data_IF_134714002208
#
_entry.id   IF_134714002208
#
_cell.length_a   1.000
_cell.length_b   1.000
_cell.length_c   1.000
_cell.angle_alpha   90.00
_cell.angle_beta   90.00
_cell.angle_gamma   90.00
#
_symmetry.space_group_name_H-M   'P 1'
#
loop_
_entity.id
_entity.type
_entity.pdbx_description
1 polymer ?
#
# COMPACT_ATOMS: atom_id res chain seq x y z
N UNK A 1 9.14 -30.54 39.06
CA UNK A 1 8.63 -30.24 38.58
C UNK A 1 8.59 -28.17 38.83
N UNK A 2 9.54 -27.41 37.88
CA UNK A 2 9.52 -26.30 37.83
C UNK A 2 8.56 -25.65 37.00
N UNK A 3 7.69 -25.13 37.59
CA UNK A 3 6.56 -24.44 36.70
C UNK A 3 7.30 -22.81 36.07
N UNK A 4 7.52 -22.63 35.05
CA UNK A 4 8.01 -21.45 34.52
C UNK A 4 6.64 -20.19 35.46
N UNK A 5 8.23 -19.19 35.76
CA UNK A 5 7.65 -18.20 36.63
C UNK A 5 6.91 -17.45 35.56
N UNK A 6 6.01 -16.31 36.33
CA UNK A 6 5.33 -15.53 35.59
C UNK A 6 5.56 -14.47 34.85
N UNK A 7 6.64 -14.18 34.80
CA UNK A 7 7.74 -13.46 33.85
C UNK A 7 7.90 -14.10 32.33
N UNK A 8 8.38 -15.38 32.67
CA UNK A 8 8.87 -15.95 31.58
C UNK A 8 7.18 -16.49 30.71
N UNK A 9 6.27 -16.75 31.29
CA UNK A 9 4.79 -16.75 30.61
C UNK A 9 4.12 -15.48 30.02
N UNK A 10 4.89 -14.46 30.48
CA UNK A 10 4.04 -12.78 30.37
C UNK A 10 5.19 -12.70 28.48
N UNK A 11 6.39 -13.16 28.69
CA UNK A 11 7.35 -12.83 27.70
C UNK A 11 6.73 -13.59 26.03
N UNK A 12 6.56 -14.67 26.55
CA UNK A 12 6.06 -15.45 25.28
C UNK A 12 4.63 -15.19 24.72
N UNK A 13 3.79 -14.66 25.52
CA UNK A 13 2.36 -14.12 25.24
C UNK A 13 3.01 -12.71 24.54
N UNK A 14 3.63 -11.91 24.65
CA UNK A 14 3.94 -10.56 24.04
C UNK A 14 4.68 -10.88 22.92
N UNK A 15 5.55 -11.65 22.97
CA UNK A 15 5.86 -12.73 21.19
C UNK A 15 4.94 -13.09 20.51
N UNK A 16 4.07 -14.12 20.90
CA UNK A 16 2.79 -14.18 20.35
C UNK A 16 2.11 -13.49 19.59
N UNK A 17 2.01 -12.24 20.56
CA UNK A 17 0.92 -10.72 19.97
C UNK A 17 1.68 -10.16 19.10
N UNK A 18 2.66 -10.02 19.13
CA UNK A 18 3.70 -9.36 17.89
C UNK A 18 3.81 -10.21 16.43
N UNK A 19 3.83 -11.47 16.98
CA UNK A 19 3.96 -12.46 15.62
C UNK A 19 2.56 -12.23 15.15
N UNK A 20 1.39 -12.71 15.70
CA UNK A 20 0.49 -11.76 15.04
C UNK A 20 -0.44 -11.38 14.52
N UNK A 21 0.20 -10.13 15.82
CA UNK A 21 -0.23 -8.54 14.94
C UNK A 21 0.68 -8.84 13.89
N UNK A 22 1.94 -8.84 13.34
CA UNK A 22 2.93 -8.64 12.80
C UNK A 22 2.56 -9.64 11.42
N UNK A 23 1.80 -10.67 11.42
CA UNK A 23 1.40 -11.31 10.00
C UNK A 23 -0.09 -10.91 9.81
N UNK A 24 -0.82 -9.90 10.54
CA UNK A 24 -2.12 -9.76 10.17
C UNK A 24 -1.58 -8.29 9.91
N UNK A 25 -0.68 -7.22 9.87
CA UNK A 25 -0.29 -6.15 9.45
C UNK A 25 0.35 -6.62 7.63
N UNK A 26 1.02 -7.53 7.92
CA UNK A 26 1.32 -7.80 6.61
C UNK A 26 0.26 -8.60 5.91
N UNK A 27 -0.55 -9.07 6.15
CA UNK A 27 -1.63 -9.81 5.43
C UNK A 27 -2.38 -8.60 4.52
N UNK A 28 -2.52 -7.63 5.76
CA UNK A 28 -3.24 -6.02 5.38
C UNK A 28 -2.69 -5.48 4.34
N UNK A 29 -1.43 -5.30 4.28
CA UNK A 29 -0.45 -4.43 2.95
C UNK A 29 -0.84 -5.20 1.75
N UNK A 30 -0.54 -6.69 1.53
CA UNK A 30 -0.80 -7.23 0.63
C UNK A 30 -2.52 -7.36 0.19
N UNK A 31 -3.37 -7.27 1.23
CA UNK A 31 -4.85 -6.70 1.36
C UNK A 31 -4.87 -5.52 0.24
N UNK A 32 -4.31 -4.58 0.16
CA UNK A 32 -4.27 -3.36 -0.46
C UNK A 32 -3.70 -3.78 -2.04
N UNK A 33 -2.66 -4.33 -2.41
CA UNK A 33 -2.23 -4.38 -3.53
C UNK A 33 -3.67 -5.18 -4.49
N UNK A 34 -4.23 -5.97 -3.73
CA UNK A 34 -5.36 -6.96 -4.67
C UNK A 34 -6.78 -6.14 -4.38
N UNK A 35 -6.74 -4.91 -3.66
CA UNK A 35 -8.09 -3.77 -3.85
C UNK A 35 -7.65 -3.14 -4.79
N UNK A 36 -6.04 -2.69 -5.13
CA UNK A 36 -5.98 -1.52 -6.46
C UNK A 36 -6.18 -2.43 -7.42
N UNK A 37 -5.36 -3.91 -7.75
CA UNK A 37 -5.92 -4.33 -8.84
C UNK A 37 -7.73 -4.57 -9.12
N UNK A 38 -8.15 -4.90 -8.34
CA UNK A 38 -9.98 -5.31 -8.96
C UNK A 38 -10.34 -3.95 -8.78
N UNK A 39 -10.17 -2.68 -8.11
CA UNK A 39 -10.51 -1.80 -8.79
C UNK A 39 -10.13 -1.02 -9.95
N UNK A 40 -9.12 -0.80 -9.82
CA UNK A 40 -8.00 -0.56 -11.48
C UNK A 40 -8.92 -1.21 -12.58
N UNK A 41 -8.99 -2.43 -12.52
CA UNK A 41 -9.58 -3.42 -13.50
C UNK A 41 -11.32 -3.14 -13.59
N UNK A 42 -11.78 -2.80 -12.33
CA UNK A 42 -13.25 -2.46 -12.73
C UNK A 42 -13.68 -0.74 -13.17
N UNK A 43 -12.34 -0.20 -13.01
CA UNK A 43 -12.59 1.12 -13.31
C UNK A 43 -11.87 0.83 -15.22
N UNK A 44 -11.05 0.51 -15.50
CA UNK A 44 -11.21 -0.06 -16.99
C UNK A 44 -12.43 -0.26 -17.41
N UNK A 45 -12.76 -1.55 -16.70
CA UNK A 45 -14.21 -2.28 -17.63
C UNK A 45 -15.38 -0.76 -17.72
N UNK A 46 -15.55 0.02 -16.34
CA UNK A 46 -16.99 1.00 -16.23
C UNK A 46 -16.46 1.90 -17.38
N UNK A 47 -15.36 2.19 -18.05
CA UNK A 47 -14.78 3.43 -18.70
C UNK A 47 -15.36 2.96 -20.23
N UNK A 48 -14.98 1.30 -20.64
CA UNK A 48 -15.48 1.22 -21.88
C UNK A 48 -17.06 0.74 -21.56
N UNK A 49 -18.20 0.53 -21.18
CA UNK A 49 -18.92 0.69 -20.66
C UNK A 49 -19.18 2.30 -20.91
N UNK A 50 -18.78 3.39 -20.58
CA UNK A 50 -19.18 4.69 -20.66
C UNK A 50 -18.69 5.28 -21.98
N UNK A 51 -17.61 4.88 -22.22
CA UNK A 51 -17.41 4.97 -24.10
C UNK A 51 -18.38 4.54 -24.75
N UNK A 52 -19.32 3.40 -24.91
CA UNK A 52 -19.37 2.62 -26.15
C UNK A 52 -21.30 3.61 -25.69
N UNK A 53 -21.91 3.79 -24.93
CA UNK A 53 -23.10 4.41 -24.37
C UNK A 53 -23.02 6.04 -24.62
N UNK A 54 -21.80 6.56 -24.66
CA UNK A 54 -21.67 7.77 -25.03
C UNK A 54 -21.20 8.25 -26.40
N UNK A 55 -20.65 6.80 -26.93
CA UNK A 55 -20.26 7.44 -28.33
C UNK A 55 -18.42 7.51 -28.76
N UNK A 56 -17.68 7.21 -27.58
CA UNK A 56 -16.35 7.33 -27.51
C UNK A 56 -15.74 8.09 -26.28
N UNK A 57 -14.27 8.51 -25.55
CA UNK A 57 -13.95 9.15 -24.62
C UNK A 57 -13.73 10.77 -24.99
N UNK A 58 -13.49 11.15 -24.13
CA UNK A 58 -12.99 12.44 -24.05
C UNK A 58 -11.89 12.49 -25.02
N UNK A 59 -11.52 13.27 -25.87
CA UNK A 59 -10.36 13.65 -26.98
C UNK A 59 -9.81 12.61 -27.75
N UNK A 60 -10.97 11.68 -28.14
CA UNK A 60 -11.15 10.60 -28.89
C UNK A 60 -10.64 11.37 -30.27
N UNK A 61 -11.85 12.07 -30.56
CA UNK A 61 -12.14 12.91 -32.21
C UNK A 61 -11.78 13.99 -32.27
N UNK A 62 -11.89 14.97 -31.17
CA UNK A 62 -12.11 16.42 -30.92
C UNK A 62 -10.40 16.87 -30.72
N UNK A 63 -9.90 17.31 -31.48
CA UNK A 63 -8.40 18.17 -31.43
C UNK A 63 -7.95 19.37 -30.87
N UNK A 64 -8.84 19.50 -29.51
CA UNK A 64 -8.94 20.65 -28.65
C UNK A 64 -7.68 20.47 -27.36
N UNK A 65 -7.02 21.17 -27.35
CA UNK A 65 -5.96 20.82 -25.91
C UNK A 65 -6.92 20.96 -25.17
N UNK A 66 -7.95 20.97 -24.54
CA UNK A 66 -9.02 21.11 -22.87
C UNK A 66 -9.50 19.34 -23.16
N UNK A 67 -9.31 18.71 -24.34
CA UNK A 67 -10.00 17.46 -24.58
C UNK A 67 -8.98 16.49 -23.96
N UNK A 68 -7.53 17.02 -24.37
CA UNK A 68 -6.59 15.85 -24.10
C UNK A 68 -6.18 16.26 -22.58
N UNK A 69 -6.49 17.30 -22.20
CA UNK A 69 -6.20 17.27 -21.02
C UNK A 69 -7.27 16.75 -20.08
N UNK A 70 -8.37 16.72 -20.26
CA UNK A 70 -9.64 16.32 -19.30
C UNK A 70 -9.20 14.56 -19.60
N UNK A 71 -8.73 13.90 -20.87
CA UNK A 71 -8.49 12.55 -21.13
C UNK A 71 -7.19 12.06 -20.17
N UNK A 72 -6.20 13.02 -20.05
CA UNK A 72 -5.21 12.68 -18.98
C UNK A 72 -5.45 12.75 -17.54
N UNK A 73 -6.09 13.35 -16.98
CA UNK A 73 -6.50 13.67 -15.75
C UNK A 73 -7.85 13.25 -15.62
N UNK A 74 -8.77 12.61 -16.51
CA UNK A 74 -9.74 11.62 -16.10
C UNK A 74 -9.75 10.55 -16.13
N UNK A 75 -9.15 10.27 -17.56
CA UNK A 75 -9.04 8.24 -17.99
C UNK A 75 -7.84 7.90 -16.97
N UNK A 76 -6.74 8.69 -17.26
CA UNK A 76 -5.57 8.42 -17.37
C UNK A 76 -5.13 7.99 -16.08
N UNK A 77 -4.85 9.42 -15.42
CA UNK A 77 -4.35 9.81 -13.86
C UNK A 77 -4.91 8.95 -12.76
N UNK A 78 -5.85 8.29 -12.57
CA UNK A 78 -6.90 7.12 -11.86
C UNK A 78 -6.10 5.78 -11.98
N UNK A 79 -6.05 5.70 -13.37
CA UNK A 79 -5.13 4.16 -13.72
C UNK A 79 -4.15 4.21 -12.95
N UNK A 80 -2.84 5.42 -13.47
CA UNK A 80 -1.94 5.34 -13.05
C UNK A 80 -1.29 5.43 -11.61
N UNK A 81 -2.35 6.18 -10.46
CA UNK A 81 -2.75 6.05 -9.23
C UNK A 81 -2.97 4.75 -8.52
N UNK A 82 -3.75 3.86 -9.41
CA UNK A 82 -3.59 2.44 -9.12
C UNK A 82 -2.42 1.55 -9.38
N UNK A 83 -1.87 2.00 -10.18
CA UNK A 83 -0.47 1.69 -10.40
C UNK A 83 0.97 1.98 -9.61
N UNK A 84 0.34 3.36 -8.63
CA UNK A 84 1.21 4.07 -7.56
C UNK A 84 0.87 3.02 -6.22
N UNK A 85 0.04 2.83 -5.90
CA UNK A 85 -0.64 2.08 -4.95
C UNK A 85 0.37 0.50 -4.54
N UNK A 86 0.95 -0.09 -5.80
CA UNK A 86 1.00 -1.43 -6.28
C UNK A 86 2.45 -0.85 -6.16
N UNK A 87 3.26 -0.10 -6.05
CA UNK A 87 4.66 0.20 -6.36
C UNK A 87 5.35 0.04 -5.07
N UNK A 88 6.16 -0.83 -4.88
CA UNK A 88 7.08 -1.52 -3.50
C UNK A 88 7.72 0.12 -2.86
N UNK A 89 7.10 0.91 -2.91
CA UNK A 89 8.10 1.84 -1.96
C UNK A 89 8.37 1.87 -0.41
N UNK A 90 9.22 0.61 -0.36
CA UNK A 90 9.89 0.47 1.31
C UNK A 90 10.75 1.63 1.43
N UNK A 91 11.17 2.83 0.53
CA UNK A 91 11.71 3.52 0.36
C UNK A 91 11.91 4.86 1.13
N UNK A 92 10.16 4.74 0.86
CA UNK A 92 9.56 5.99 1.25
C UNK A 92 9.16 6.24 2.38
N UNK A 93 8.76 4.85 3.41
CA UNK A 93 8.88 5.01 4.87
C UNK A 93 10.14 5.34 5.06
N UNK A 94 9.75 6.37 5.91
CA UNK A 94 10.82 7.26 7.11
C UNK A 94 11.38 5.97 7.70
N UNK A 95 12.80 5.90 7.24
CA UNK A 95 13.37 4.93 8.90
C UNK A 95 12.88 5.23 9.87
N UNK A 96 12.10 4.17 10.68
CA UNK A 96 11.83 4.38 12.07
C UNK A 96 13.00 4.97 12.66
N UNK A 97 13.14 6.59 13.36
CA UNK A 97 14.18 6.86 13.74
C UNK A 97 15.43 5.94 14.63
N UNK A 98 16.42 6.10 13.91
CA UNK A 98 17.32 4.82 15.50
C UNK A 98 17.10 5.73 16.80
N UNK A 99 16.29 6.67 17.14
CA UNK A 99 16.79 7.40 18.87
C UNK A 99 16.11 6.46 19.38
N UNK A 100 15.91 5.03 18.77
CA UNK A 100 15.68 3.98 20.51
C UNK A 100 16.37 2.25 20.24
N UNK A 101 17.01 2.44 18.87
CA UNK A 101 17.19 1.15 17.68
C UNK A 101 18.66 0.82 18.46
N UNK A 102 18.91 0.44 19.30
CA UNK A 102 20.53 0.01 19.89
C UNK A 102 20.66 -0.72 19.83
N UNK A 103 19.38 -2.04 20.06
CA UNK A 103 19.54 -3.39 19.97
C UNK A 103 18.87 -4.03 18.55
N UNK A 104 18.32 -3.25 17.50
CA UNK A 104 17.43 -3.73 16.24
C UNK A 104 18.99 -4.12 15.20
N UNK A 105 18.72 -5.66 15.31
CA UNK A 105 19.71 -6.46 14.11
C UNK A 105 19.12 -6.64 13.23
N UNK A 106 18.29 -6.63 12.84
CA UNK A 106 17.49 -6.84 11.52
C UNK A 106 17.55 -8.33 11.03
N UNK A 107 17.43 -9.34 11.55
CA UNK A 107 17.84 -10.70 11.66
C UNK A 107 16.03 -11.04 11.34
N UNK A 108 15.12 -10.46 11.23
CA UNK A 108 14.16 -11.31 10.88
C UNK A 108 13.92 -11.04 8.99
N UNK A 109 13.85 -9.69 9.04
CA UNK A 109 13.79 -9.44 7.55
C UNK A 109 15.49 -9.16 6.92
N UNK A 110 16.23 -10.75 6.85
CA UNK A 110 17.80 -10.66 6.81
C UNK A 110 17.86 -9.69 5.69
N UNK A 111 18.94 -8.59 5.69
CA UNK A 111 19.64 -7.62 5.24
C UNK A 111 20.93 -8.15 4.57
N UNK A 112 20.74 -8.88 3.28
CA UNK A 112 22.02 -9.42 2.85
C UNK A 112 22.99 -8.87 2.65
N UNK A 113 22.98 -7.37 2.53
CA UNK A 113 24.44 -6.47 3.11
C UNK A 113 25.20 -6.66 4.37
N UNK A 114 24.28 -6.57 5.58
CA UNK A 114 24.74 -6.47 6.52
C UNK A 114 25.18 -7.85 7.42
N UNK A 115 24.61 -9.07 6.65
CA UNK A 115 24.80 -10.61 6.89
C UNK A 115 25.60 -11.29 5.55
N UNK A 116 26.20 -10.94 5.37
CA UNK A 116 26.68 -11.69 3.72
C UNK A 116 27.47 -13.78 4.08
N UNK A 117 27.37 -13.71 5.38
CA UNK A 117 27.44 -15.22 5.49
C UNK A 117 26.62 -15.90 6.63
N UNK A 118 26.49 -16.97 6.46
CA UNK A 118 25.17 -17.87 7.56
C UNK A 118 25.82 -17.64 9.06
N UNK A 119 27.58 -17.82 9.05
CA UNK A 119 27.49 -17.63 10.31
C UNK A 119 27.29 -16.53 10.79
N UNK A 120 27.41 -15.05 10.54
CA UNK A 120 26.83 -13.42 10.54
C UNK A 120 25.43 -13.37 10.99
N UNK A 121 24.81 -14.30 10.28
CA UNK A 121 23.64 -14.29 10.49
C UNK A 121 23.07 -15.38 11.56
N UNK A 122 23.62 -16.10 11.73
CA UNK A 122 23.44 -17.18 13.26
C UNK A 122 23.99 -16.67 14.60
N UNK A 123 24.87 -15.95 14.63
CA UNK A 123 25.61 -14.95 15.79
C UNK A 123 24.75 -14.09 16.21
N UNK A 124 24.18 -13.34 15.04
CA UNK A 124 23.24 -12.05 15.36
C UNK A 124 21.73 -12.23 16.17
N UNK A 125 21.54 -13.50 15.13
CA UNK A 125 20.49 -14.22 16.17
C UNK A 125 20.55 -15.01 17.21
N UNK A 126 21.64 -15.54 17.74
CA UNK A 126 21.63 -15.55 19.42
C UNK A 126 21.79 -14.37 20.12
N UNK A 127 22.29 -13.13 19.78
CA UNK A 127 22.63 -11.83 20.47
C UNK A 127 21.26 -11.22 20.77
N UNK A 128 20.23 -11.01 19.82
CA UNK A 128 18.94 -10.58 19.22
C UNK A 128 18.04 -10.96 20.85
N UNK A 129 17.56 -10.41 20.82
CA UNK A 129 16.30 -9.50 21.36
C UNK A 129 14.96 -9.52 20.35
N UNK A 130 14.14 -10.49 20.62
CA UNK A 130 12.93 -11.25 19.22
C UNK A 130 12.20 -10.18 19.73
N UNK A 131 11.76 -9.52 20.64
CA UNK A 131 10.90 -8.54 20.94
C UNK A 131 10.85 -7.20 20.48
N UNK A 132 12.29 -6.49 20.95
CA UNK A 132 12.12 -5.56 19.65
C UNK A 132 12.31 -5.37 18.50
N UNK A 133 13.05 -6.56 17.92
CA UNK A 133 12.91 -6.72 16.70
C UNK A 133 11.72 -7.01 16.09
N UNK A 134 10.71 -7.52 16.77
CA UNK A 134 9.31 -7.57 16.02
C UNK A 134 8.98 -6.46 16.55
N UNK A 135 9.08 -5.59 17.67
CA UNK A 135 8.43 -4.46 17.40
C UNK A 135 8.79 -3.60 16.78
N UNK A 136 9.56 -3.49 16.12
CA UNK A 136 10.69 -2.63 15.52
C UNK A 136 10.16 -3.19 13.64
N UNK A 137 10.09 -4.26 13.31
CA UNK A 137 9.14 -4.59 12.54
C UNK A 137 7.78 -4.62 12.11
N UNK A 138 7.34 -4.73 13.63
CA UNK A 138 5.78 -4.19 13.38
C UNK A 138 5.40 -2.85 12.86
N UNK A 139 6.06 -2.13 13.51
CA UNK A 139 5.80 -1.03 13.43
C UNK A 139 6.15 -0.26 12.24
N UNK A 140 7.75 -0.58 11.36
CA UNK A 140 7.68 -0.50 10.10
C UNK A 140 6.64 -1.11 8.85
N UNK A 141 6.17 -2.38 9.32
CA UNK A 141 4.97 -2.82 8.13
C UNK A 141 3.99 -1.87 8.75
N UNK A 142 3.27 -1.41 9.86
CA UNK A 142 2.00 -0.96 9.94
C UNK A 142 1.68 0.72 9.32
N UNK A 143 3.69 1.32 9.03
CA UNK A 143 3.96 3.02 8.49
C UNK A 143 3.41 2.70 6.83
N UNK A 144 3.59 1.40 6.69
CA UNK A 144 3.66 0.69 5.53
C UNK A 144 2.54 0.29 4.97
N UNK A 145 1.71 -0.08 5.50
CA UNK A 145 0.24 -0.37 5.52
C UNK A 145 -0.49 0.98 5.69
N UNK A 146 -0.34 2.21 6.18
CA UNK A 146 -0.96 3.52 6.21
C UNK A 146 -0.56 3.83 5.05
N UNK A 147 0.69 4.17 4.72
CA UNK A 147 1.06 4.78 3.15
C UNK A 147 0.03 4.11 2.15
N UNK A 148 -0.29 2.46 1.83
CA UNK A 148 -0.90 1.85 0.96
C UNK A 148 -2.50 2.62 1.42
N UNK A 149 -3.00 2.70 2.27
CA UNK A 149 -4.25 3.05 2.74
C UNK A 149 -4.23 4.59 1.89
N UNK A 150 -3.11 5.60 1.97
CA UNK A 150 -3.33 6.66 2.38
C UNK A 150 -3.12 6.99 0.49
N UNK A 151 -2.71 6.24 0.12
CA UNK A 151 -2.32 6.17 -1.98
C UNK A 151 -3.84 5.28 -2.21
N UNK A 152 -4.17 4.46 -1.86
CA UNK A 152 -5.38 3.51 -2.14
C UNK A 152 -6.62 4.65 -1.80
N UNK A 153 -6.99 5.51 -1.48
CA UNK A 153 -7.78 6.25 -0.68
C UNK A 153 -7.73 7.35 -1.78
N UNK A 154 -6.40 7.89 -1.91
CA UNK A 154 -6.44 9.18 -3.08
C UNK A 154 -6.60 8.43 -4.69
N UNK A 155 -6.63 7.56 -5.18
CA UNK A 155 -6.94 7.01 -5.98
C UNK A 155 -8.40 6.80 -6.52
N UNK A 156 -9.13 6.32 -5.11
CA UNK A 156 -10.15 6.03 -5.27
C UNK A 156 -11.08 7.23 -5.64
N UNK A 157 -10.79 8.12 -4.52
CA UNK A 157 -11.16 9.97 -4.80
C UNK A 157 -11.25 10.04 -6.02
N UNK A 158 -10.01 9.90 -6.32
CA UNK A 158 -9.98 10.59 -8.06
C UNK A 158 -10.69 9.65 -8.79
N UNK A 159 -10.76 8.33 -9.09
CA UNK A 159 -11.46 7.35 -9.94
C UNK A 159 -13.33 8.35 -9.52
N UNK A 160 -13.66 8.46 -7.91
CA UNK A 160 -15.11 9.12 -8.15
C UNK A 160 -15.12 10.43 -8.56
N UNK A 161 -14.44 11.39 -8.32
CA UNK A 161 -14.14 12.55 -9.60
C UNK A 161 -13.99 12.55 -10.73
N UNK A 162 -13.14 11.59 -11.12
CA UNK A 162 -13.58 11.05 -12.81
C UNK A 162 -14.98 10.59 -13.13
N UNK A 163 -15.90 10.07 -12.80
CA UNK A 163 -17.38 9.71 -12.95
C UNK A 163 -17.58 10.89 -13.03
N UNK A 164 -17.95 11.54 -12.12
CA UNK A 164 -18.39 12.83 -11.80
C UNK A 164 -18.29 13.93 -12.64
N UNK A 165 -17.01 13.40 -13.66
CA UNK A 165 -16.86 14.91 -14.65
C UNK A 165 -17.68 14.20 -15.67
N UNK A 166 -17.42 13.06 -15.92
CA UNK A 166 -17.64 12.69 -16.98
C UNK A 166 -19.15 12.54 -16.79
N UNK A 167 -19.85 12.00 -15.84
CA UNK A 167 -21.34 12.39 -15.93
C UNK A 167 -21.99 13.80 -16.08
N UNK A 168 -21.33 14.83 -15.27
CA UNK A 168 -21.34 16.51 -15.60
C UNK A 168 -21.33 17.10 -17.02
N UNK A 169 -20.16 16.49 -18.03
CA UNK A 169 -19.73 16.98 -19.29
C UNK A 169 -20.99 16.21 -20.27
N UNK A 170 -21.66 14.54 -19.88
CA UNK A 170 -23.33 14.23 -20.72
C UNK A 170 -24.15 14.81 -20.25
N UNK A 171 -24.38 15.49 -18.68
CA UNK A 171 -25.84 16.25 -18.40
C UNK A 171 -25.48 17.81 -18.98
N UNK A 172 -24.55 18.12 -19.44
CA UNK A 172 -24.34 19.82 -20.02
C UNK A 172 -25.28 20.13 -20.84
N UNK A 173 -24.99 19.35 -22.39
CA UNK A 173 -25.71 19.39 -23.28
C UNK A 173 -27.38 19.24 -23.13
N UNK A 174 -28.07 18.42 -22.12
CA UNK A 174 -29.66 18.74 -21.96
C UNK A 174 -30.02 19.97 -21.17
N UNK A 175 -28.85 20.60 -20.33
CA UNK A 175 -29.45 21.87 -19.71
C UNK A 175 -29.51 23.35 -20.43
N UNK A 176 -28.94 22.80 -22.01
CA UNK A 176 -28.52 24.20 -23.15
C UNK A 176 -29.63 24.30 -23.91
N UNK A 177 -30.43 22.81 -24.08
CA UNK A 177 -31.94 22.70 -24.82
C UNK A 177 -33.11 23.17 -24.06
#
# INVERSE_FOLDING_TARGET
>A
MMFPSSDASSAAHRRQYFQIALEEAQATVRGYDTKAQIVGIGYTFTLNIVAAVVGGLPGADQSGIMYVLVFWSVVMAPLFLFGYVLYPSRRSVSKVPDGGAAGVCRALYVQTSRYPTVESLRSAVAEVDWEDELAYELLMVSKLREQKRARFIVALVATVLSFIVLALRHIWPFFLL
#
